data_IF_874100113845
#
_entry.id   IF_874100113845
#
_cell.length_a   1.000
_cell.length_b   1.000
_cell.length_c   1.000
_cell.angle_alpha   90.00
_cell.angle_beta   90.00
_cell.angle_gamma   90.00
#
_symmetry.space_group_name_H-M   'P 1'
#
loop_
_entity.id
_entity.type
_entity.pdbx_description
1 polymer ?
#
# COMPACT_ATOMS: atom_id res chain seq x y z
N UNK A 1 -25.58 22.16 2.55
CA UNK A 1 -24.53 20.77 3.07
C UNK A 1 -23.75 21.01 1.67
N UNK A 2 -22.54 20.79 2.12
CA UNK A 2 -21.34 20.68 1.63
C UNK A 2 -21.07 19.44 0.93
N UNK A 3 -19.94 19.19 -0.01
CA UNK A 3 -19.27 17.84 -0.13
C UNK A 3 -18.35 17.44 1.34
N UNK A 4 -18.74 16.20 1.58
CA UNK A 4 -18.06 15.98 2.74
C UNK A 4 -16.44 14.91 2.01
N UNK A 5 -15.26 15.66 2.79
CA UNK A 5 -13.89 15.35 2.54
C UNK A 5 -14.16 13.36 2.38
N UNK A 6 -14.71 12.49 2.51
CA UNK A 6 -14.78 11.30 2.38
C UNK A 6 -15.58 11.16 0.44
N UNK A 7 -16.86 11.99 0.17
CA UNK A 7 -17.01 11.85 -0.96
C UNK A 7 -15.68 12.27 -2.16
N UNK A 8 -14.94 13.61 -1.67
CA UNK A 8 -14.05 14.27 -2.27
C UNK A 8 -12.85 12.74 -2.49
N UNK A 9 -12.44 12.39 -1.83
CA UNK A 9 -11.25 10.87 -1.76
C UNK A 9 -11.63 10.01 -2.27
N UNK A 10 -13.15 9.96 -2.14
CA UNK A 10 -13.66 8.38 -2.79
C UNK A 10 -13.61 8.72 -4.43
N UNK A 11 -14.12 10.29 -5.03
CA UNK A 11 -14.31 10.40 -6.43
C UNK A 11 -12.22 10.45 -6.71
N UNK A 12 -11.90 10.82 -5.79
CA UNK A 12 -10.13 11.09 -6.57
C UNK A 12 -9.44 10.15 -6.37
N UNK A 13 -9.72 8.79 -5.58
CA UNK A 13 -8.97 7.70 -5.98
C UNK A 13 -9.10 6.94 -7.16
N UNK A 14 -9.80 6.52 -7.66
CA UNK A 14 -9.53 6.19 -9.42
C UNK A 14 -8.14 6.79 -9.67
N UNK A 15 -8.47 8.68 -10.25
CA UNK A 15 -7.36 8.64 -10.35
C UNK A 15 -6.21 8.54 -10.05
N UNK A 16 -5.64 7.99 -8.84
CA UNK A 16 -4.35 7.73 -8.20
C UNK A 16 -3.86 6.13 -8.30
N UNK A 17 -4.36 5.15 -9.20
CA UNK A 17 -4.53 3.73 -9.41
C UNK A 17 -3.94 3.65 -11.15
N UNK A 18 -3.46 2.97 -11.35
CA UNK A 18 -2.86 2.51 -12.72
C UNK A 18 -2.57 0.71 -12.69
N UNK A 19 -2.57 0.39 -13.65
CA UNK A 19 -3.06 -1.27 -14.05
C UNK A 19 -3.92 -2.10 -13.42
N UNK A 20 -3.29 -3.03 -12.79
CA UNK A 20 -3.69 -3.98 -11.84
C UNK A 20 -4.79 -3.23 -10.68
N UNK A 21 -4.47 -2.66 -10.10
CA UNK A 21 -4.42 -1.88 -8.96
C UNK A 21 -6.20 -1.15 -9.00
N UNK A 22 -6.33 -0.66 -10.58
CA UNK A 22 -7.85 -0.21 -11.40
C UNK A 22 -8.37 -0.80 -11.48
N UNK A 23 -8.22 -1.68 -12.07
CA UNK A 23 -8.87 -2.97 -12.73
C UNK A 23 -9.36 -3.27 -11.54
N UNK A 24 -9.35 -3.66 -10.18
CA UNK A 24 -9.27 -4.50 -9.02
C UNK A 24 -10.51 -4.05 -8.64
N UNK A 25 -10.35 -2.25 -8.90
CA UNK A 25 -11.67 -1.36 -7.76
C UNK A 25 -12.85 -0.96 -8.66
N UNK A 26 -12.60 -1.72 -10.44
CA UNK A 26 -13.33 -1.35 -11.12
C UNK A 26 -14.66 -2.83 -10.95
N UNK A 27 -13.37 -3.87 -10.78
CA UNK A 27 -14.43 -5.22 -10.97
C UNK A 27 -14.49 -5.75 -9.04
N UNK A 28 -14.86 -4.11 -8.42
CA UNK A 28 -15.53 -4.46 -6.91
C UNK A 28 -16.64 -4.62 -7.23
N UNK A 29 -17.41 -5.93 -6.21
CA UNK A 29 -19.07 -6.21 -6.44
C UNK A 29 -19.41 -4.44 -5.76
N UNK A 30 -20.76 -3.89 -6.63
CA UNK A 30 -21.54 -2.90 -6.12
C UNK A 30 -21.53 -3.20 -4.47
N UNK A 31 -21.59 -1.61 -4.07
CA UNK A 31 -22.17 -1.72 -2.46
C UNK A 31 -20.76 -2.83 -1.46
N UNK A 32 -19.72 -2.25 -2.07
CA UNK A 32 -18.84 -3.18 -0.79
C UNK A 32 -17.88 -1.93 -0.39
N UNK A 33 -18.06 -0.96 -0.86
CA UNK A 33 -17.60 0.35 -0.40
C UNK A 33 -18.53 1.22 0.50
N UNK A 34 -18.74 1.49 1.18
CA UNK A 34 -19.87 2.65 1.86
C UNK A 34 -19.18 3.58 2.57
N UNK A 35 -17.52 4.19 2.43
CA UNK A 35 -16.62 4.90 2.86
C UNK A 35 -15.38 4.86 2.80
N UNK A 36 -14.81 6.05 2.98
CA UNK A 36 -13.13 6.37 2.78
C UNK A 36 -12.85 4.76 3.34
N UNK A 37 -13.08 4.76 4.79
CA UNK A 37 -12.55 3.76 5.57
C UNK A 37 -12.57 2.35 5.59
N UNK A 38 -13.54 1.72 4.53
CA UNK A 38 -13.69 0.59 4.00
C UNK A 38 -12.88 0.58 2.86
N UNK A 39 -12.96 1.43 1.63
CA UNK A 39 -12.45 1.34 0.57
C UNK A 39 -11.01 1.35 0.84
N UNK A 40 -10.08 2.30 1.94
CA UNK A 40 -8.42 2.03 2.45
C UNK A 40 -8.40 0.62 2.94
N UNK A 41 -9.53 0.23 3.75
CA UNK A 41 -9.18 -1.25 4.46
C UNK A 41 -8.93 -2.33 3.34
N UNK A 42 -9.69 -2.47 1.98
CA UNK A 42 -9.83 -3.68 1.39
C UNK A 42 -8.59 -3.07 0.20
N UNK A 43 -8.09 -1.96 0.05
CA UNK A 43 -7.28 -1.64 -0.82
C UNK A 43 -5.82 -2.13 -0.27
N UNK A 44 -5.77 -2.31 1.22
CA UNK A 44 -4.51 -2.77 1.99
C UNK A 44 -4.35 -4.07 2.21
N UNK A 45 -5.30 -4.42 2.57
CA UNK A 45 -5.60 -5.78 2.27
C UNK A 45 -5.10 -6.70 1.23
N UNK A 46 -5.56 -6.21 0.10
CA UNK A 46 -5.48 -6.63 -1.13
C UNK A 46 -3.64 -6.17 -1.49
N UNK A 47 -3.22 -4.85 -1.51
CA UNK A 47 -2.19 -4.89 -2.37
C UNK A 47 -0.82 -4.47 -1.29
N UNK A 48 -0.87 -4.58 0.48
CA UNK A 48 -0.26 -4.39 1.32
C UNK A 48 -0.04 -4.84 2.23
N UNK A 49 -0.92 -6.24 2.49
CA UNK A 49 -1.25 -7.60 3.66
C UNK A 49 -0.22 -7.00 5.10
N UNK A 50 -0.69 -7.50 5.83
CA UNK A 50 0.06 -7.22 7.08
C UNK A 50 0.84 -7.91 6.96
N UNK A 51 1.44 -9.46 6.63
CA UNK A 51 2.67 -10.22 6.48
C UNK A 51 3.47 -9.20 5.18
N UNK A 52 3.15 -8.84 4.34
CA UNK A 52 4.17 -8.12 3.66
C UNK A 52 5.18 -6.48 4.74
N UNK A 53 3.93 -6.38 5.21
CA UNK A 53 4.25 -5.02 6.34
C UNK A 53 5.33 -5.75 7.30
N UNK A 54 4.85 -6.70 7.94
CA UNK A 54 5.90 -7.60 9.13
C UNK A 54 7.32 -8.28 8.21
N UNK A 55 7.50 -8.39 6.47
CA UNK A 55 8.25 -9.30 6.05
C UNK A 55 9.68 -7.82 5.71
N UNK A 56 8.82 -6.82 5.30
CA UNK A 56 9.77 -5.03 4.97
C UNK A 56 10.43 -5.34 6.81
N UNK A 57 9.33 -4.95 8.08
CA UNK A 57 9.71 -4.66 8.81
C UNK A 57 11.32 -5.58 9.26
N UNK A 58 11.24 -7.06 8.94
CA UNK A 58 11.93 -7.67 9.21
C UNK A 58 13.30 -7.47 8.45
N UNK A 59 13.43 -7.36 7.35
CA UNK A 59 14.38 -7.14 6.75
C UNK A 59 14.95 -6.05 6.72
N UNK A 60 14.26 -4.74 7.39
CA UNK A 60 14.92 -3.32 7.98
C UNK A 60 15.42 -3.94 9.11
N UNK A 61 14.87 -4.26 10.26
CA UNK A 61 15.27 -4.56 11.87
C UNK A 61 16.75 -5.95 11.73
N UNK A 62 16.79 -6.66 10.15
CA UNK A 62 17.75 -7.46 10.21
C UNK A 62 18.80 -7.12 9.15
N UNK A 63 19.11 -6.01 8.72
CA UNK A 63 20.05 -5.33 8.09
C UNK A 63 21.16 -5.31 9.19
N UNK A 64 22.47 -6.02 8.20
CA UNK A 64 23.57 -6.21 8.69
C UNK A 64 24.71 -6.25 7.79
N UNK A 65 25.81 -5.89 8.12
CA UNK A 65 26.88 -6.06 6.97
C UNK A 65 27.12 -7.21 7.08
N UNK A 66 27.74 -7.64 6.53
CA UNK A 66 27.91 -9.54 6.00
C UNK A 66 29.48 -9.94 6.28
N UNK A 67 29.59 -10.86 6.19
CA UNK A 67 30.97 -11.25 7.22
C UNK A 67 32.17 -10.61 5.82
N UNK A 68 31.74 -10.92 4.59
CA UNK A 68 32.68 -10.91 3.39
C UNK A 68 32.24 -9.29 2.70
N UNK A 69 31.58 -8.30 3.11
CA UNK A 69 31.02 -7.27 2.62
C UNK A 69 31.99 -5.95 3.76
N UNK A 70 32.34 -5.20 2.83
CA UNK A 70 33.21 -3.51 3.00
C UNK A 70 32.13 -3.35 3.81
N UNK A 71 32.55 -1.64 4.08
CA UNK A 71 31.56 -0.53 5.11
C UNK A 71 31.11 0.10 3.57
N UNK A 72 31.73 0.26 2.55
CA UNK A 72 31.16 0.99 1.21
C UNK A 72 30.28 0.53 0.62
N UNK A 73 29.89 -0.70 -0.02
CA UNK A 73 29.20 -2.20 -0.38
C UNK A 73 28.38 -2.01 0.46
N UNK A 74 28.63 -2.13 1.99
CA UNK A 74 26.96 -1.93 2.89
C UNK A 74 26.12 -0.88 2.90
N UNK A 75 26.98 -0.05 2.54
CA UNK A 75 26.35 1.71 2.66
C UNK A 75 25.73 1.58 1.45
N UNK A 76 26.05 1.46 0.41
CA UNK A 76 25.68 1.66 -1.44
C UNK A 76 24.07 0.40 -1.31
N UNK A 77 24.40 -0.81 -0.47
CA UNK A 77 23.07 -1.96 -0.83
C UNK A 77 21.90 -1.12 0.04
N UNK A 78 21.34 -0.16 1.20
CA UNK A 78 21.15 0.09 1.54
C UNK A 78 21.11 2.16 2.08
#
# INVERSE_FOLDING_TARGET
DGITEDHIKLRAFPFSLQGSAKDWLYYLQPNTIASWTDLKKLFLEKYFPASRAASIRKEICGIRQRDNESLAEYWERF
#
